data_IF_086425115853
#
_entry.id   IF_086425115853
#
_cell.length_a   1.000
_cell.length_b   1.000
_cell.length_c   1.000
_cell.angle_alpha   90.00
_cell.angle_beta   90.00
_cell.angle_gamma   90.00
#
_symmetry.space_group_name_H-M   'P 1'
#
loop_
_entity.id
_entity.type
_entity.pdbx_description
1 polymer ?
#
# COMPACT_ATOMS: atom_id res chain seq x y z
N UNK A 1 9.31 0.42 13.94
CA UNK A 1 9.20 0.45 12.59
C UNK A 1 8.51 0.76 11.69
N UNK A 2 9.02 1.77 10.93
CA UNK A 2 8.41 2.31 9.20
C UNK A 2 8.45 1.60 8.40
N UNK A 3 7.37 1.78 7.16
CA UNK A 3 7.58 1.10 6.37
C UNK A 3 7.08 2.48 5.32
N UNK A 4 8.19 2.94 4.54
CA UNK A 4 7.87 3.93 3.88
C UNK A 4 7.83 3.85 2.25
N UNK A 5 6.73 3.58 1.21
CA UNK A 5 6.02 3.57 0.51
C UNK A 5 6.34 4.96 -0.73
N UNK A 6 7.00 4.91 -1.66
CA UNK A 6 6.89 5.56 -2.73
C UNK A 6 6.27 5.31 -4.18
N UNK A 7 4.90 5.40 -4.15
CA UNK A 7 3.65 5.30 -5.57
C UNK A 7 4.57 6.04 -7.03
N UNK A 8 4.77 7.00 -6.60
CA UNK A 8 5.29 7.89 -8.35
C UNK A 8 6.48 7.12 -8.95
N UNK A 9 6.00 7.34 -10.10
CA UNK A 9 7.22 6.85 -11.21
C UNK A 9 8.32 8.19 -11.40
N UNK A 10 7.94 9.27 -10.85
CA UNK A 10 9.04 10.42 -10.89
C UNK A 10 9.73 10.34 -9.76
N UNK A 11 11.43 10.03 -10.83
CA UNK A 11 12.56 10.05 -9.49
C UNK A 11 12.66 11.49 -8.87
N UNK A 12 13.37 11.02 -7.24
CA UNK A 12 13.72 12.33 -6.82
C UNK A 12 11.91 13.18 -6.47
N UNK A 13 12.34 14.57 -6.06
CA UNK A 13 11.87 14.95 -4.89
C UNK A 13 11.11 16.42 -5.65
N UNK A 14 10.26 16.97 -5.53
CA UNK A 14 9.90 18.41 -6.18
C UNK A 14 10.30 19.23 -5.60
N UNK A 15 10.68 20.19 -6.48
CA UNK A 15 11.76 21.38 -5.61
C UNK A 15 12.96 21.26 -5.65
N UNK A 16 13.85 20.24 -5.91
CA UNK A 16 15.20 20.04 -5.23
C UNK A 16 15.52 19.23 -6.41
N UNK A 17 15.19 18.49 -7.23
CA UNK A 17 15.42 17.83 -8.68
C UNK A 17 14.08 18.10 -9.48
N UNK A 18 15.04 18.17 -10.68
CA UNK A 18 14.30 18.21 -12.37
C UNK A 18 13.07 17.23 -12.47
N UNK A 19 11.74 17.27 -12.51
CA UNK A 19 10.98 16.95 -12.49
C UNK A 19 10.55 15.76 -11.57
N UNK A 20 10.74 16.14 -10.63
CA UNK A 20 10.59 15.34 -8.79
C UNK A 20 9.32 15.48 -8.64
N UNK A 21 8.84 14.41 -8.01
CA UNK A 21 7.63 14.21 -7.46
C UNK A 21 7.20 14.80 -6.02
N UNK A 22 5.94 15.78 -6.21
CA UNK A 22 5.88 16.34 -5.31
C UNK A 22 5.18 15.02 -3.69
N UNK A 23 4.39 14.20 -4.10
CA UNK A 23 3.98 12.70 -3.18
C UNK A 23 5.31 12.61 -2.11
N UNK A 24 6.42 12.29 -3.01
CA UNK A 24 7.72 11.67 -2.94
C UNK A 24 8.32 12.79 -1.76
N UNK A 25 8.29 14.03 -2.12
CA UNK A 25 8.69 15.59 -1.14
C UNK A 25 7.84 15.54 0.06
N UNK A 26 6.83 15.08 -0.22
CA UNK A 26 5.71 14.78 1.50
C UNK A 26 6.12 13.87 2.82
N UNK A 27 5.99 12.55 1.87
CA UNK A 27 6.48 11.32 2.23
C UNK A 27 7.93 11.81 3.11
N UNK A 28 8.79 11.85 2.02
CA UNK A 28 10.25 12.19 3.02
C UNK A 28 9.97 13.15 4.13
N UNK A 29 9.33 14.54 3.75
CA UNK A 29 9.83 15.26 4.63
C UNK A 29 8.77 14.37 5.96
N UNK A 30 7.74 13.73 5.89
CA UNK A 30 7.48 13.42 6.82
C UNK A 30 8.19 12.09 8.33
N UNK A 31 8.63 11.62 6.85
CA UNK A 31 10.14 10.40 7.67
C UNK A 31 11.48 10.82 7.69
N UNK A 32 12.30 12.23 7.36
CA UNK A 32 12.70 12.95 8.12
C UNK A 32 12.67 13.65 9.54
N UNK A 33 11.21 13.72 9.66
CA UNK A 33 10.35 14.63 10.72
C UNK A 33 10.55 12.94 11.94
N UNK A 34 9.73 12.02 11.67
CA UNK A 34 9.78 10.76 12.29
C UNK A 34 11.52 10.67 12.65
N UNK A 35 12.38 10.32 12.29
CA UNK A 35 13.80 10.12 12.05
C UNK A 35 14.32 11.28 13.31
N UNK A 36 14.03 12.27 13.10
CA UNK A 36 14.68 13.04 14.10
C UNK A 36 13.80 13.13 15.46
N UNK A 37 12.53 12.83 15.18
CA UNK A 37 11.69 12.57 16.97
C UNK A 37 12.32 10.88 17.03
N UNK A 38 12.19 9.82 16.65
CA UNK A 38 12.70 8.31 17.18
C UNK A 38 13.77 8.13 16.41
N UNK A 39 14.80 8.41 16.65
CA UNK A 39 16.23 8.17 15.87
C UNK A 39 16.79 6.36 15.71
N UNK A 40 16.42 5.80 16.93
CA UNK A 40 16.40 4.45 17.38
C UNK A 40 15.61 3.42 16.26
N UNK A 41 14.71 4.24 15.23
CA UNK A 41 13.47 3.58 14.48
C UNK A 41 14.23 3.00 13.73
N UNK A 42 14.11 1.55 13.17
CA UNK A 42 14.48 1.59 11.84
C UNK A 42 13.30 1.82 10.53
N UNK A 43 13.49 2.27 9.42
CA UNK A 43 12.57 2.65 8.38
C UNK A 43 13.47 1.75 7.14
N UNK A 44 12.31 1.08 7.07
CA UNK A 44 12.21 0.18 5.29
C UNK A 44 11.65 1.12 4.23
N UNK A 45 12.27 1.07 3.24
CA UNK A 45 11.62 2.04 2.09
C UNK A 45 11.24 1.19 0.67
N UNK A 46 10.38 0.66 0.09
CA UNK A 46 9.93 0.40 -0.77
C UNK A 46 9.58 1.67 -1.91
N UNK A 47 10.29 1.50 -3.05
CA UNK A 47 9.81 2.09 -4.69
C UNK A 47 9.09 2.00 -4.96
N UNK A 48 7.71 2.04 -4.96
CA UNK A 48 6.79 1.10 -6.20
C UNK A 48 6.88 1.38 -7.57
N UNK A 49 7.52 3.23 -7.63
CA UNK A 49 7.82 3.89 -8.84
C UNK A 49 8.88 3.33 -9.99
N UNK A 50 10.08 2.70 -8.70
CA UNK A 50 11.06 2.37 -9.60
C UNK A 50 10.87 0.77 -9.58
N UNK A 51 10.45 0.19 -8.86
CA UNK A 51 10.31 -1.09 -9.23
C UNK A 51 9.24 -1.95 -8.92
N UNK A 52 8.15 -1.60 -9.57
CA UNK A 52 6.77 -1.95 -9.65
C UNK A 52 6.88 -3.68 -9.24
N UNK A 53 6.08 -4.27 -8.31
CA UNK A 53 5.32 -5.28 -8.29
C UNK A 53 5.16 -6.27 -9.63
N UNK A 54 5.11 -7.44 -9.69
CA UNK A 54 4.32 -7.94 -10.34
C UNK A 54 3.01 -8.14 -10.52
N UNK A 55 2.36 -8.01 -11.84
CA UNK A 55 0.88 -8.42 -11.34
C UNK A 55 0.44 -9.55 -11.29
N UNK A 56 -0.84 -10.10 -11.37
CA UNK A 56 -1.27 -10.90 -10.81
C UNK A 56 -1.22 -11.74 -11.69
N UNK A 57 -0.90 -13.25 -12.15
CA UNK A 57 -1.10 -13.84 -12.84
C UNK A 57 -2.17 -15.28 -12.54
N UNK A 58 -2.56 -15.82 -13.42
CA UNK A 58 -3.48 -17.38 -13.20
C UNK A 58 -2.94 -17.93 -12.13
N UNK A 59 -1.57 -18.43 -12.38
CA UNK A 59 -0.84 -19.11 -11.17
C UNK A 59 -0.74 -18.81 -9.61
N UNK A 60 -0.85 -17.33 -9.94
CA UNK A 60 -0.36 -16.46 -8.20
C UNK A 60 -1.96 -16.86 -7.63
N UNK A 61 -2.55 -16.48 -8.11
CA UNK A 61 -4.63 -16.82 -7.93
C UNK A 61 -4.54 -18.17 -7.43
N UNK A 62 -4.52 -19.02 -7.99
CA UNK A 62 -4.36 -20.57 -7.80
C UNK A 62 -3.57 -20.78 -6.11
N UNK A 63 -2.24 -20.28 -6.30
CA UNK A 63 -1.08 -20.22 -4.98
C UNK A 63 -1.81 -20.06 -3.67
N UNK A 64 -2.54 -18.39 -3.97
CA UNK A 64 -2.97 -17.40 -3.28
C UNK A 64 -3.87 -18.71 -2.44
N UNK A 65 -5.19 -18.92 -3.07
CA UNK A 65 -6.24 -19.99 -2.79
C UNK A 65 -6.13 -21.05 -2.24
N UNK A 66 -4.69 -22.00 -2.78
CA UNK A 66 -4.17 -23.32 -1.89
C UNK A 66 -3.52 -22.67 -0.47
N UNK A 67 -4.33 -23.61 0.41
CA UNK A 67 -3.89 -23.61 1.91
C UNK A 67 -2.95 -24.01 1.57
N UNK A 68 -1.63 -23.21 2.67
CA UNK A 68 -0.15 -23.43 2.86
C UNK A 68 0.27 -24.65 2.73
N UNK A 69 -0.39 -25.52 3.76
CA UNK A 69 -0.21 -27.50 3.75
C UNK A 69 0.01 -28.02 2.69
N UNK A 70 -1.06 -27.29 1.72
CA UNK A 70 -0.73 -28.24 0.37
C UNK A 70 -0.35 -27.28 -1.09
N UNK A 71 0.55 -26.37 -0.40
CA UNK A 71 0.95 -25.71 -1.36
C UNK A 71 2.50 -26.47 -1.67
N UNK A 72 2.55 -26.91 -3.75
CA UNK A 72 3.93 -27.06 -3.70
C UNK A 72 4.56 -26.46 -4.19
N UNK A 73 5.69 -27.12 -3.48
CA UNK A 73 7.23 -25.32 -3.59
C UNK A 73 7.46 -24.76 -5.18
N UNK A 74 6.93 -24.73 -6.18
CA UNK A 74 6.58 -24.43 -7.32
C UNK A 74 5.49 -23.12 -6.98
N UNK A 75 4.22 -23.28 -6.43
CA UNK A 75 3.43 -22.17 -5.49
C UNK A 75 4.32 -21.24 -4.48
N UNK A 76 5.05 -21.53 -3.55
CA UNK A 76 5.40 -20.81 -2.69
C UNK A 76 6.38 -20.27 -3.95
N UNK A 77 7.45 -20.71 -4.60
CA UNK A 77 7.85 -19.58 -5.71
C UNK A 77 7.35 -18.52 -6.25
N UNK A 78 6.05 -18.93 -6.35
CA UNK A 78 5.21 -18.36 -7.21
C UNK A 78 4.52 -16.83 -6.26
N UNK A 79 4.66 -17.18 -5.07
CA UNK A 79 4.41 -15.98 -4.49
C UNK A 79 5.55 -15.61 -3.01
N UNK A 80 6.71 -15.59 -3.74
CA UNK A 80 7.37 -15.12 -2.72
C UNK A 80 7.85 -13.58 -2.90
N UNK A 81 7.54 -13.21 -3.90
CA UNK A 81 7.35 -11.40 -4.31
C UNK A 81 5.99 -11.15 -3.21
N UNK A 82 4.95 -11.77 -3.34
CA UNK A 82 3.87 -11.48 -2.13
C UNK A 82 4.19 -11.38 -0.71
N UNK A 83 4.74 -12.65 -0.62
CA UNK A 83 5.01 -12.96 0.75
C UNK A 83 6.08 -11.72 1.68
N UNK A 84 7.11 -11.18 0.89
CA UNK A 84 7.97 -10.12 1.31
C UNK A 84 7.31 -9.38 1.52
N UNK A 85 6.28 -8.60 0.36
CA UNK A 85 5.56 -7.72 0.55
C UNK A 85 4.59 -7.59 1.84
N UNK A 86 4.24 -8.50 2.07
CA UNK A 86 3.17 -8.46 3.34
C UNK A 86 3.90 -8.89 4.29
N UNK A 87 5.68 -9.79 4.41
CA UNK A 87 6.47 -9.53 5.85
C UNK A 87 6.61 -7.89 6.21
N UNK A 88 6.58 -7.41 5.39
CA UNK A 88 7.14 -5.78 5.45
C UNK A 88 6.06 -5.05 6.08
N UNK A 89 4.73 -5.11 5.52
CA UNK A 89 3.29 -4.50 6.21
C UNK A 89 3.32 -5.56 7.74
N UNK A 90 3.39 -6.59 7.95
CA UNK A 90 3.05 -7.13 9.02
C UNK A 90 4.09 -6.87 9.68
N UNK A 91 5.25 -6.61 10.08
CA UNK A 91 6.54 -6.28 10.24
C UNK A 91 6.61 -4.93 10.74
N UNK A 92 5.88 -4.21 9.97
CA UNK A 92 5.92 -2.47 10.29
C UNK A 92 4.83 -1.59 11.66
N UNK A 93 5.40 -0.99 12.31
CA UNK A 93 4.83 -0.34 13.06
C UNK A 93 3.91 0.79 12.69
N UNK A 94 4.08 1.30 11.77
CA UNK A 94 3.43 2.94 11.05
C UNK A 94 3.93 2.78 9.20
N UNK A 95 2.75 2.68 8.56
CA UNK A 95 3.05 2.61 6.63
C UNK A 95 3.23 3.80 6.91
N UNK A 96 3.78 4.74 5.83
CA UNK A 96 3.88 5.84 5.33
C UNK A 96 3.84 6.02 4.22
N UNK A 97 2.75 6.40 3.46
CA UNK A 97 2.41 5.97 2.25
C UNK A 97 2.54 7.25 1.11
N UNK A 98 3.48 7.74 -0.07
CA UNK A 98 3.81 8.54 -0.91
C UNK A 98 2.76 8.45 -2.06
N UNK A 99 1.34 8.95 -2.41
CA UNK A 99 0.75 8.56 -3.40
C UNK A 99 0.12 9.55 -4.16
N UNK A 100 0.61 9.81 -5.53
CA UNK A 100 -0.16 11.15 -6.42
C UNK A 100 -1.31 10.52 -6.68
N UNK A 101 -2.19 11.45 -7.32
CA UNK A 101 -3.29 11.44 -8.19
C UNK A 101 -2.96 11.30 -9.86
N UNK A 102 -3.06 10.31 -10.47
CA UNK A 102 -2.66 10.23 -11.76
C UNK A 102 -4.08 10.19 -12.42
N UNK A 103 -4.25 10.42 -13.75
CA UNK A 103 -5.76 9.89 -14.09
C UNK A 103 -6.48 9.64 -13.22
N UNK A 104 -6.96 10.65 -12.51
CA UNK A 104 -7.97 10.89 -11.21
C UNK A 104 -7.76 9.60 -10.66
N UNK A 105 -6.96 8.65 -10.34
CA UNK A 105 -6.19 7.75 -9.53
C UNK A 105 -5.52 7.72 -8.99
N UNK A 106 -4.61 6.26 -8.28
CA UNK A 106 -3.16 6.10 -7.88
C UNK A 106 -2.64 5.16 -8.94
N UNK A 107 -1.59 5.41 -9.21
CA UNK A 107 -0.38 4.58 -9.99
C UNK A 107 -1.03 3.42 -10.57
N UNK A 108 -0.38 3.10 -11.25
CA UNK A 108 -0.63 1.22 -11.80
C UNK A 108 0.37 0.55 -10.57
N UNK A 109 1.53 0.85 -10.23
CA UNK A 109 2.47 0.09 -9.34
C UNK A 109 2.00 -0.02 -7.86
N UNK A 110 0.65 1.19 -7.65
CA UNK A 110 0.70 0.93 -5.88
C UNK A 110 -0.86 0.01 -5.76
N UNK A 111 -1.60 -0.12 -7.31
CA UNK A 111 -2.61 -1.26 -7.57
C UNK A 111 -1.95 -2.32 -6.91
N UNK A 112 -0.49 -2.72 -8.05
CA UNK A 112 -0.09 -3.90 -8.36
C UNK A 112 0.21 -4.31 -6.48
N UNK A 113 0.69 -3.59 -5.71
CA UNK A 113 1.38 -3.43 -4.62
C UNK A 113 0.24 -3.97 -3.61
N UNK A 114 -1.16 -3.27 -3.50
CA UNK A 114 -2.31 -3.26 -3.12
C UNK A 114 -2.76 -4.97 -3.48
N UNK A 115 -2.62 -5.28 -4.41
CA UNK A 115 -2.97 -6.60 -4.97
C UNK A 115 -2.04 -8.02 -4.98
N UNK A 116 -0.45 -7.31 -4.37
CA UNK A 116 0.15 -8.52 -3.58
C UNK A 116 -0.11 -8.65 -2.59
N UNK A 117 -0.70 -7.64 -1.44
CA UNK A 117 -0.11 -7.62 0.26
C UNK A 117 -1.64 -8.25 0.67
N UNK A 118 -2.67 -8.06 -0.60
CA UNK A 118 -4.38 -8.49 -0.05
C UNK A 118 -3.89 -9.91 -0.26
N UNK A 119 -3.63 -10.90 0.87
CA UNK A 119 -3.07 -12.25 0.89
C UNK A 119 -4.00 -13.13 2.08
N UNK A 120 -4.47 -14.37 1.02
CA UNK A 120 -5.29 -14.98 2.30
C UNK A 120 -4.70 -16.10 3.00
N UNK A 121 -4.86 -16.10 4.29
CA UNK A 121 -4.49 -16.55 5.13
C UNK A 121 -3.16 -15.44 6.03
N UNK A 122 -3.01 -14.45 5.14
CA UNK A 122 -1.70 -13.87 5.59
C UNK A 122 -2.10 -12.29 6.26
N UNK A 123 -3.02 -11.89 5.44
CA UNK A 123 -3.35 -10.64 5.92
C UNK A 123 -5.05 -9.91 5.63
N UNK A 124 -5.69 -11.57 4.97
CA UNK A 124 -7.60 -11.21 4.81
C UNK A 124 -7.40 -12.87 5.31
N UNK A 125 -8.68 -13.02 5.80
CA UNK A 125 -9.78 -14.57 5.91
C UNK A 125 -10.43 -14.55 4.69
N UNK A 126 -10.67 -15.30 3.69
CA UNK A 126 -11.52 -15.64 3.11
C UNK A 126 -12.72 -16.86 3.77
N UNK A 127 -14.05 -16.65 3.75
CA UNK A 127 -14.76 -17.87 3.93
C UNK A 127 -16.05 -17.37 2.96
N UNK A 128 -15.90 -18.52 2.00
CA UNK A 128 -17.44 -18.38 1.28
C UNK A 128 -18.55 -18.63 2.35
N UNK A 129 -18.86 -19.35 3.30
CA UNK A 129 -19.40 -20.27 3.75
C UNK A 129 -20.54 -18.77 4.58
N UNK A 130 -19.52 -17.54 5.33
CA UNK A 130 -20.35 -16.79 5.72
C UNK A 130 -20.36 -15.52 4.74
N UNK A 131 -21.71 -15.26 4.51
CA UNK A 131 -22.02 -14.70 3.09
C UNK A 131 -22.51 -13.43 3.57
N UNK A 132 -22.83 -12.61 4.93
CA UNK A 132 -22.56 -11.41 5.51
C UNK A 132 -20.98 -10.66 5.53
N UNK A 133 -20.05 -11.17 5.44
CA UNK A 133 -18.68 -11.01 5.78
C UNK A 133 -17.87 -11.88 5.43
N UNK A 134 -17.69 -12.59 4.28
CA UNK A 134 -17.06 -13.53 3.18
C UNK A 134 -15.38 -12.91 3.16
N UNK A 135 -15.33 -11.83 3.51
CA UNK A 135 -13.86 -11.39 3.59
C UNK A 135 -13.23 -10.57 4.45
N UNK A 136 -12.38 -10.78 5.39
CA UNK A 136 -12.18 -9.98 6.78
C UNK A 136 -10.33 -9.53 7.64
N UNK A 137 -10.20 -8.34 7.59
CA UNK A 137 -8.58 -8.46 8.67
C UNK A 137 -8.16 -9.39 9.13
N UNK A 138 -6.88 -9.73 8.97
CA UNK A 138 -6.59 -10.68 9.70
C UNK A 138 -5.17 -9.94 10.46
N UNK A 139 -4.90 -8.62 10.32
CA UNK A 139 -4.37 -7.70 11.54
C UNK A 139 -5.02 -6.89 12.16
N UNK A 140 -5.93 -7.63 12.90
CA UNK A 140 -6.84 -7.00 14.19
C UNK A 140 -5.74 -6.98 15.53
N UNK A 141 -5.17 -7.78 15.77
CA UNK A 141 -4.08 -7.37 17.04
C UNK A 141 -3.84 -6.57 17.32
N UNK A 142 -2.95 -5.93 16.11
CA UNK A 142 -2.04 -4.83 16.43
C UNK A 142 -1.64 -4.19 14.94
N UNK A 143 -3.16 -3.70 14.51
CA UNK A 143 -3.57 -2.55 13.10
C UNK A 143 -1.94 -1.60 12.69
N UNK A 144 -1.20 -1.51 12.37
CA UNK A 144 -0.44 -0.55 12.05
C UNK A 144 -1.01 0.75 11.51
N UNK A 145 -0.75 1.59 12.17
CA UNK A 145 -1.72 3.18 11.69
C UNK A 145 -0.68 3.79 10.12
N UNK A 146 -1.65 3.89 9.30
CA UNK A 146 -0.90 4.62 7.99
C UNK A 146 -1.16 5.96 7.52
N UNK A 147 -0.41 6.40 7.12
CA UNK A 147 -0.50 8.14 7.10
C UNK A 147 -0.36 7.80 5.59
N UNK A 148 -1.16 9.00 5.03
CA UNK A 148 -1.45 8.84 3.47
C UNK A 148 -0.60 10.11 3.02
N UNK A 149 0.07 10.46 2.23
CA UNK A 149 0.54 11.41 1.76
C UNK A 149 0.58 11.95 0.37
N UNK A 150 -1.01 12.17 0.16
CA UNK A 150 -1.45 12.22 -1.25
C UNK A 150 -1.12 13.67 -2.14
N UNK A 151 -0.35 13.69 -3.51
CA UNK A 151 -0.62 14.70 -4.14
C UNK A 151 -0.85 15.03 -5.29
N UNK A 152 -2.03 16.07 -5.27
CA UNK A 152 -2.66 16.28 -6.87
C UNK A 152 -2.17 17.61 -7.82
N UNK A 153 -2.84 17.50 -9.19
CA UNK A 153 -2.84 18.65 -9.55
C UNK A 153 -4.30 19.49 -10.01
N UNK A 154 -4.58 20.23 -9.85
CA UNK A 154 -6.03 21.29 -10.11
C UNK A 154 -6.62 21.75 -8.69
N UNK A 155 -7.71 22.22 -9.14
CA UNK A 155 -8.22 22.72 -8.04
C UNK A 155 -9.77 22.15 -7.96
N UNK A 156 -9.99 21.77 -6.83
CA UNK A 156 -11.38 21.49 -6.66
C UNK A 156 -11.41 19.94 -6.55
N UNK A 157 -10.67 18.94 -6.09
CA UNK A 157 -10.83 17.83 -5.92
C UNK A 157 -10.67 17.29 -4.38
N UNK A 158 -10.50 18.16 -3.40
CA UNK A 158 -10.57 17.75 -2.14
C UNK A 158 -12.11 17.31 -2.03
N UNK A 159 -12.73 16.29 -0.84
CA UNK A 159 -13.78 16.04 -0.37
C UNK A 159 -14.88 16.48 -0.09
N UNK A 160 -14.63 18.50 -0.39
CA UNK A 160 -15.94 18.85 0.10
C UNK A 160 -15.66 20.12 -1.30
N UNK A 161 -15.05 19.22 -2.38
CA UNK A 161 -15.34 20.41 -3.71
C UNK A 161 -16.14 19.71 -5.07
N UNK A 162 -16.55 21.01 -5.99
CA UNK A 162 -17.55 20.34 -6.67
C UNK A 162 -16.97 19.21 -7.98
N UNK A 163 -15.20 19.24 -8.15
CA UNK A 163 -14.82 17.92 -8.61
C UNK A 163 -14.07 16.49 -7.89
N UNK A 164 -15.04 16.60 -6.26
CA UNK A 164 -14.33 15.62 -5.67
C UNK A 164 -14.81 13.96 -5.94
N UNK A 165 -15.87 14.10 -6.68
CA UNK A 165 -16.18 12.57 -7.46
C UNK A 165 -15.30 12.06 -8.12
N UNK A 166 -14.18 12.57 -8.77
CA UNK A 166 -13.11 12.37 -10.12
C UNK A 166 -11.95 12.09 -9.47
N UNK A 167 -11.79 11.93 -7.75
CA UNK A 167 -10.97 11.56 -7.12
C UNK A 167 -11.26 10.07 -6.71
N UNK A 168 -10.84 9.08 -7.48
CA UNK A 168 -10.47 7.83 -7.19
C UNK A 168 -9.42 7.30 -5.89
N UNK A 169 -8.33 8.58 -5.83
CA UNK A 169 -7.24 8.25 -4.33
C UNK A 169 -7.75 7.32 -3.14
N UNK A 170 -8.40 8.73 -3.16
CA UNK A 170 -8.93 8.70 -1.49
C UNK A 170 -9.84 7.81 -1.20
N UNK A 171 -11.22 7.37 -1.77
CA UNK A 171 -11.93 6.70 -1.29
C UNK A 171 -11.05 4.85 -1.34
N UNK A 172 -9.96 4.48 -2.36
CA UNK A 172 -9.48 3.73 -2.28
C UNK A 172 -8.32 3.58 -1.41
N UNK A 173 -8.09 4.85 -0.89
CA UNK A 173 -6.92 5.22 -0.07
C UNK A 173 -7.86 4.49 1.64
N UNK A 174 -8.89 4.30 1.77
CA UNK A 174 -9.83 4.31 2.42
C UNK A 174 -10.10 2.76 3.13
N UNK A 175 -10.88 2.08 1.77
CA UNK A 175 -11.40 1.19 1.83
C UNK A 175 -9.90 0.06 2.08
N UNK A 176 -8.66 -0.10 1.32
CA UNK A 176 -7.93 -1.03 1.12
C UNK A 176 -6.81 -0.95 2.23
N UNK A 177 -6.78 0.02 3.11
CA UNK A 177 -6.40 -0.20 4.18
C UNK A 177 -7.07 -0.94 5.59
N UNK A 178 -8.60 -0.30 5.62
CA UNK A 178 -9.93 -1.12 5.85
C UNK A 178 -10.12 -2.94 5.98
N UNK A 179 -9.63 -2.98 4.80
CA UNK A 179 -9.71 -4.27 3.96
C UNK A 179 -8.86 -5.48 5.21
N UNK A 180 -7.76 -4.64 5.03
CA UNK A 180 -6.11 -5.13 5.94
C UNK A 180 -6.45 -4.93 7.68
N UNK A 181 -7.55 -4.35 8.38
CA UNK A 181 -7.57 -3.98 9.24
C UNK A 181 -6.80 -2.85 9.82
N UNK A 182 -5.99 -2.23 8.80
CA UNK A 182 -5.02 -0.53 9.21
C UNK A 182 -5.94 0.39 9.21
N UNK A 183 -5.19 1.16 10.54
CA UNK A 183 -6.28 2.46 11.08
C UNK A 183 -5.25 3.70 10.11
N UNK A 184 -6.10 4.34 9.09
CA UNK A 184 -6.12 5.46 8.25
C UNK A 184 -6.14 6.95 8.95
N UNK A 185 -4.76 7.09 9.33
CA UNK A 185 -4.36 8.31 10.10
C UNK A 185 -4.80 9.57 9.08
N UNK A 186 -5.28 10.41 8.73
CA UNK A 186 -5.95 11.90 8.35
C UNK A 186 -5.08 12.66 8.88
#
# INVERSE_FOLDING_TARGET
RLLHLDASPRPGRSGIHEHGSLSRRLSHYFVEQWKAACPEDGVTRRDLGARPPSLLTVDWIEAAFTPSEHRPSAMNRVLAESDRLVDEVIDADVLVLGVPLYNYSYPAAFKAWIDQIVRVERTIYFDPANIDHPVGPLLNDRPPPAVILSSRVGFGLCSLAPLARLDHVEPTLRTAPELLGLCALQ
#
